data_IF_459159080879
#
_entry.id   IF_459159080879
#
_cell.length_a   1.000
_cell.length_b   1.000
_cell.length_c   1.000
_cell.angle_alpha   90.00
_cell.angle_beta   90.00
_cell.angle_gamma   90.00
#
_symmetry.space_group_name_H-M   'P 1'
#
loop_
_entity.id
_entity.type
_entity.pdbx_description
1 polymer ?
#
# COMPACT_ATOMS: atom_id res chain seq x y z
N UNK A 1 -51.75 -7.06 -9.44
CA UNK A 1 -50.68 -7.06 -10.11
C UNK A 1 -49.53 -8.06 -9.39
N UNK A 2 -48.81 -8.70 -9.82
CA UNK A 2 -47.00 -9.32 -9.03
C UNK A 2 -46.50 -8.14 -9.12
N UNK A 3 -45.98 -7.71 -7.86
CA UNK A 3 -45.14 -6.89 -7.20
C UNK A 3 -43.83 -7.53 -7.58
N UNK A 4 -42.94 -6.99 -8.39
CA UNK A 4 -41.70 -7.13 -8.97
C UNK A 4 -40.56 -7.11 -8.00
N UNK A 5 -40.86 -8.43 -6.75
CA UNK A 5 -39.49 -8.32 -5.86
C UNK A 5 -38.30 -8.61 -6.82
N UNK A 6 -37.76 -7.28 -6.36
CA UNK A 6 -35.97 -7.26 -6.96
C UNK A 6 -35.18 -8.30 -6.26
N UNK A 7 -34.91 -9.43 -7.27
CA UNK A 7 -34.19 -10.61 -6.92
C UNK A 7 -32.55 -10.21 -5.95
N UNK A 8 -32.60 -9.82 -5.18
CA UNK A 8 -31.22 -9.76 -4.44
C UNK A 8 -30.62 -10.62 -4.43
N UNK A 9 -29.22 -10.25 -5.49
CA UNK A 9 -27.97 -10.40 -5.64
C UNK A 9 -26.99 -11.09 -5.16
N UNK A 10 -27.50 -11.52 -3.55
CA UNK A 10 -26.84 -11.96 -2.20
C UNK A 10 -26.37 -13.06 -2.59
N UNK A 11 -26.02 -14.05 -2.91
CA UNK A 11 -25.97 -15.41 -3.15
C UNK A 11 -24.17 -15.24 -4.40
N UNK A 12 -23.64 -16.28 -3.39
CA UNK A 12 -22.59 -16.30 -3.95
C UNK A 12 -22.03 -16.69 -5.68
N UNK A 13 -20.68 -16.32 -6.04
CA UNK A 13 -21.23 -16.56 -8.11
C UNK A 13 -21.49 -17.98 -8.14
N UNK A 14 -20.78 -18.78 -7.41
CA UNK A 14 -20.66 -20.30 -7.55
C UNK A 14 -21.92 -21.18 -7.40
N UNK A 15 -22.77 -20.09 -6.52
CA UNK A 15 -24.21 -20.96 -6.84
C UNK A 15 -25.22 -20.47 -7.76
N UNK A 16 -24.70 -18.85 -7.96
CA UNK A 16 -25.17 -18.51 -9.20
C UNK A 16 -24.65 -18.81 -10.19
N UNK A 17 -23.80 -19.05 -10.80
CA UNK A 17 -23.41 -20.26 -12.23
C UNK A 17 -23.69 -21.07 -12.14
N UNK A 18 -24.33 -21.92 -10.88
CA UNK A 18 -25.05 -23.44 -10.73
C UNK A 18 -26.28 -22.99 -10.94
N UNK A 19 -27.09 -21.98 -11.31
CA UNK A 19 -28.41 -21.84 -11.16
C UNK A 19 -28.85 -22.39 -9.53
N UNK A 20 -28.47 -22.41 -8.72
CA UNK A 20 -29.39 -22.77 -7.42
C UNK A 20 -29.18 -21.90 -5.71
N UNK A 21 -30.38 -21.51 -5.24
CA UNK A 21 -30.06 -20.78 -4.16
C UNK A 21 -29.09 -20.77 -3.22
N UNK A 22 -28.50 -20.02 -3.15
CA UNK A 22 -27.01 -19.65 -1.70
C UNK A 22 -28.09 -19.87 -0.64
N UNK A 23 -27.58 -20.42 0.38
CA UNK A 23 -28.26 -20.29 1.80
C UNK A 23 -27.72 -19.20 2.67
N UNK A 24 -26.76 -18.02 1.79
CA UNK A 24 -25.97 -16.83 1.97
C UNK A 24 -25.55 -16.80 3.78
N UNK A 25 -25.10 -18.20 4.42
CA UNK A 25 -24.18 -18.08 4.98
C UNK A 25 -23.03 -17.67 5.04
N UNK A 26 -22.24 -16.71 6.08
CA UNK A 26 -20.79 -16.33 5.91
C UNK A 26 -20.19 -16.57 6.68
N UNK A 27 -18.71 -16.73 6.40
CA UNK A 27 -17.80 -16.34 5.29
C UNK A 27 -18.23 -16.98 4.01
N UNK A 28 -18.33 -18.31 4.39
CA UNK A 28 -18.75 -19.12 2.99
C UNK A 28 -20.24 -20.07 3.26
N UNK A 29 -20.31 -20.37 2.10
CA UNK A 29 -21.61 -20.69 1.95
C UNK A 29 -21.99 -22.20 2.36
N UNK A 30 -22.99 -23.25 3.18
CA UNK A 30 -22.94 -24.08 3.09
C UNK A 30 -23.03 -25.63 2.38
N UNK A 31 -22.94 -24.66 0.76
CA UNK A 31 -23.58 -25.53 -0.47
C UNK A 31 -21.87 -25.84 -1.31
N UNK A 32 -21.27 -24.17 -0.52
CA UNK A 32 -19.68 -24.57 -1.49
C UNK A 32 -19.12 -24.91 -0.44
N UNK A 33 -19.23 -25.16 1.21
CA UNK A 33 -18.40 -25.88 1.95
C UNK A 33 -18.85 -27.24 1.83
N UNK A 34 -20.17 -28.09 1.72
CA UNK A 34 -20.58 -29.44 1.28
C UNK A 34 -19.59 -29.72 -0.49
N UNK A 35 -19.26 -28.78 -0.74
CA UNK A 35 -18.70 -29.56 -2.18
C UNK A 35 -17.38 -29.20 -2.37
N UNK A 36 -16.55 -28.71 -1.26
CA UNK A 36 -15.29 -28.60 -1.52
C UNK A 36 -14.51 -27.55 -2.56
N UNK A 37 -15.61 -26.82 -2.72
CA UNK A 37 -15.86 -25.58 -3.86
C UNK A 37 -15.31 -24.14 -3.29
N UNK A 38 -13.95 -23.28 -3.67
CA UNK A 38 -13.94 -22.17 -3.13
C UNK A 38 -15.06 -21.14 -3.51
N UNK A 39 -15.49 -20.43 -2.26
CA UNK A 39 -16.61 -19.39 -2.42
C UNK A 39 -16.28 -18.31 -2.76
N UNK A 40 -16.86 -17.13 -3.27
CA UNK A 40 -16.99 -15.79 -3.39
C UNK A 40 -17.62 -14.79 -2.61
N UNK A 41 -17.95 -15.75 -1.39
CA UNK A 41 -18.81 -15.05 -0.36
C UNK A 41 -20.24 -14.34 -0.65
N UNK A 42 -20.61 -14.05 0.22
CA UNK A 42 -22.22 -13.34 0.04
C UNK A 42 -21.92 -11.97 0.76
N UNK A 43 -22.43 -10.87 0.06
CA UNK A 43 -22.76 -9.72 0.64
C UNK A 43 -24.04 -9.05 0.26
N UNK A 44 -25.04 -8.73 1.38
CA UNK A 44 -25.71 -7.90 1.14
C UNK A 44 -25.42 -6.65 0.26
N UNK A 45 -26.14 -5.59 -0.45
CA UNK A 45 -25.72 -4.73 -0.65
C UNK A 45 -26.53 -3.48 0.38
N UNK A 46 -25.91 -3.36 1.05
CA UNK A 46 -26.04 -1.81 2.01
C UNK A 46 -26.75 -0.99 1.72
N UNK A 47 -28.15 -1.15 1.88
CA UNK A 47 -29.40 -0.08 2.15
C UNK A 47 -28.85 0.77 3.34
N UNK A 48 -28.05 1.40 3.40
CA UNK A 48 -27.43 2.10 4.20
C UNK A 48 -28.66 3.00 4.55
N UNK A 49 -29.65 2.67 5.55
CA UNK A 49 -30.25 4.36 6.13
C UNK A 49 -29.49 4.59 7.00
N UNK A 50 -29.20 6.11 6.68
CA UNK A 50 -28.40 7.00 7.04
C UNK A 50 -28.64 7.51 8.45
N UNK A 51 -28.50 6.58 9.56
CA UNK A 51 -28.08 6.92 11.23
C UNK A 51 -26.93 7.66 11.17
N UNK A 52 -27.66 9.24 11.18
CA UNK A 52 -26.94 10.36 11.86
C UNK A 52 -26.00 9.72 12.90
N UNK A 53 -24.77 10.29 13.16
CA UNK A 53 -23.82 9.57 14.32
C UNK A 53 -23.90 10.62 15.80
N UNK A 54 -25.16 11.68 15.55
CA UNK A 54 -24.79 12.68 16.57
C UNK A 54 -25.80 12.48 18.10
N UNK A 55 -26.87 11.00 17.29
CA UNK A 55 -27.96 10.49 18.42
C UNK A 55 -28.02 9.47 19.34
N UNK A 56 -26.59 9.38 19.38
CA UNK A 56 -26.68 7.90 20.36
C UNK A 56 -25.27 8.06 21.02
N UNK A 57 -25.79 9.34 22.09
CA UNK A 57 -25.13 9.33 23.74
C UNK A 57 -26.31 8.51 24.89
N UNK A 58 -24.93 7.01 24.64
CA UNK A 58 -25.58 5.93 25.77
C UNK A 58 -25.73 4.45 25.71
N UNK A 59 -24.71 4.22 25.88
CA UNK A 59 -24.91 2.73 26.55
C UNK A 59 -24.60 1.58 25.52
N UNK A 60 -24.07 0.71 26.21
CA UNK A 60 -23.64 -0.84 26.12
C UNK A 60 -22.84 -1.23 24.70
N UNK A 61 -21.39 -1.40 25.05
CA UNK A 61 -20.26 -2.34 24.04
C UNK A 61 -21.03 -3.34 24.02
N UNK A 62 -20.96 -3.94 22.60
CA UNK A 62 -20.96 -5.30 22.33
C UNK A 62 -20.23 -6.30 22.85
N UNK A 63 -20.00 -7.29 23.50
CA UNK A 63 -19.10 -8.06 23.79
C UNK A 63 -18.00 -9.09 22.73
N UNK A 64 -17.55 -10.38 22.93
CA UNK A 64 -16.35 -10.42 22.22
C UNK A 64 -16.86 -10.96 21.37
N UNK A 65 -17.90 -11.02 20.37
CA UNK A 65 -18.25 -11.56 19.05
C UNK A 65 -17.86 -10.96 17.76
N UNK A 66 -18.24 -11.81 16.85
CA UNK A 66 -17.39 -11.34 15.29
C UNK A 66 -18.19 -9.98 14.68
N UNK A 67 -17.45 -8.76 14.72
CA UNK A 67 -18.17 -7.51 14.66
C UNK A 67 -19.13 -8.14 13.32
N UNK A 68 -20.77 -6.91 13.10
CA UNK A 68 -21.39 -6.92 12.44
C UNK A 68 -20.39 -6.40 10.70
N UNK A 69 -21.08 -6.82 9.92
CA UNK A 69 -20.53 -6.75 7.93
C UNK A 69 -19.90 -4.96 8.79
N UNK A 70 -21.30 -3.91 8.80
CA UNK A 70 -21.35 -2.60 8.56
C UNK A 70 -20.26 -2.50 9.63
N UNK A 71 -20.14 -2.47 11.18
CA UNK A 71 -18.85 -2.62 12.01
C UNK A 71 -17.85 -2.13 11.41
N UNK A 72 -17.21 -3.51 10.65
CA UNK A 72 -15.93 -3.82 10.34
C UNK A 72 -15.39 -2.78 8.70
N UNK A 73 -16.72 -2.17 7.84
CA UNK A 73 -16.85 -1.60 7.24
C UNK A 73 -16.50 0.45 8.02
N UNK A 74 -17.48 0.11 8.84
CA UNK A 74 -17.19 1.63 9.37
C UNK A 74 -15.66 1.64 10.26
N UNK A 75 -15.04 0.65 11.09
CA UNK A 75 -13.45 0.44 10.44
C UNK A 75 -12.84 1.20 10.10
N UNK A 76 -12.72 0.37 8.70
CA UNK A 76 -12.17 0.44 7.67
C UNK A 76 -12.03 1.93 7.58
N UNK A 77 -13.65 3.10 7.14
CA UNK A 77 -13.30 4.64 6.51
C UNK A 77 -12.64 5.42 7.92
N UNK A 78 -12.91 4.89 9.07
CA UNK A 78 -12.41 5.57 10.07
C UNK A 78 -10.86 4.91 10.43
N UNK A 79 -10.55 4.29 10.36
CA UNK A 79 -9.14 3.77 10.86
C UNK A 79 -8.08 2.99 10.19
N UNK A 80 -8.29 1.60 9.30
CA UNK A 80 -7.64 1.38 8.26
C UNK A 80 -7.59 1.41 7.41
N UNK A 81 -7.73 2.51 6.95
CA UNK A 81 -7.56 3.48 5.29
C UNK A 81 -6.05 4.91 5.65
N UNK A 82 -6.13 4.84 6.78
CA UNK A 82 -4.68 5.86 6.58
C UNK A 82 -3.62 4.89 6.61
N UNK A 83 -3.65 3.47 6.86
CA UNK A 83 -2.60 2.85 6.52
C UNK A 83 -1.88 3.07 5.02
N UNK A 84 -2.73 3.70 4.16
CA UNK A 84 -2.25 3.61 2.46
C UNK A 84 -2.69 4.86 1.90
N UNK A 85 -3.04 5.84 3.17
CA UNK A 85 -2.67 7.33 2.63
C UNK A 85 -2.41 8.29 3.32
N UNK A 86 -1.73 9.33 3.20
CA UNK A 86 -0.98 10.53 3.97
C UNK A 86 -1.81 11.70 4.43
N UNK A 87 -3.09 11.58 4.08
CA UNK A 87 -4.00 12.51 4.08
C UNK A 87 -5.74 11.51 4.86
N UNK A 88 -5.85 12.70 6.00
CA UNK A 88 -7.01 12.05 7.09
C UNK A 88 -8.23 11.82 6.90
N UNK A 89 -9.48 11.48 6.90
CA UNK A 89 -10.55 11.64 6.53
C UNK A 89 -11.31 12.45 6.85
N UNK A 90 -12.44 13.22 6.09
CA UNK A 90 -12.79 12.89 4.96
C UNK A 90 -12.11 12.94 3.63
N UNK A 91 -10.61 13.74 3.68
CA UNK A 91 -10.39 13.80 2.51
C UNK A 91 -9.50 12.73 2.06
N UNK A 92 -9.50 11.67 2.80
CA UNK A 92 -8.90 10.53 2.58
C UNK A 92 -9.44 9.66 1.42
N UNK A 93 -9.49 9.33 0.21
CA UNK A 93 -10.34 8.72 -0.35
C UNK A 93 -10.41 7.05 -0.43
N UNK A 94 -9.58 6.50 0.24
CA UNK A 94 -10.16 5.10 0.82
C UNK A 94 -11.28 5.29 2.00
N UNK A 95 -11.59 6.42 2.70
CA UNK A 95 -12.41 6.56 3.60
C UNK A 95 -14.03 6.28 3.10
N UNK A 96 -15.17 7.40 3.46
CA UNK A 96 -16.15 7.60 2.97
C UNK A 96 -17.03 7.15 1.32
N UNK A 97 -15.46 7.89 0.39
CA UNK A 97 -15.82 7.54 -1.06
C UNK A 97 -15.51 6.14 -1.65
N UNK A 98 -14.76 5.26 -0.85
CA UNK A 98 -14.52 3.95 -1.26
C UNK A 98 -15.99 3.21 -1.17
N UNK A 99 -17.17 3.79 -0.54
CA UNK A 99 -17.83 2.66 -0.72
C UNK A 99 -18.37 2.46 -2.18
N UNK A 100 -19.05 3.46 -2.61
CA UNK A 100 -19.14 3.29 -4.54
C UNK A 100 -18.35 2.30 -5.17
N UNK A 101 -17.04 2.03 -4.81
CA UNK A 101 -16.45 0.69 -5.15
C UNK A 101 -16.65 -0.43 -4.51
N UNK A 102 -16.46 -0.43 -3.40
CA UNK A 102 -17.31 -2.01 -3.07
C UNK A 102 -18.73 -2.53 -2.71
N UNK A 103 -19.68 -1.43 -3.70
CA UNK A 103 -21.06 -1.85 -4.28
C UNK A 103 -20.43 -2.71 -5.11
N UNK A 104 -19.28 -2.24 -5.95
CA UNK A 104 -19.37 -3.01 -7.19
C UNK A 104 -18.13 -4.16 -7.60
N UNK A 105 -17.46 -4.50 -6.34
CA UNK A 105 -16.36 -5.36 -6.20
C UNK A 105 -16.31 -6.18 -5.02
N UNK A 106 -16.45 -7.55 -5.14
CA UNK A 106 -16.58 -8.51 -4.00
C UNK A 106 -15.12 -8.56 -3.56
N UNK A 107 -14.05 -8.78 -4.65
CA UNK A 107 -13.00 -8.56 -4.18
C UNK A 107 -12.16 -7.60 -3.73
N UNK A 108 -12.74 -6.43 -3.65
CA UNK A 108 -12.43 -5.15 -3.27
C UNK A 108 -13.12 -5.60 -1.77
N UNK A 109 -14.40 -5.36 -1.59
CA UNK A 109 -14.62 -5.77 -0.09
C UNK A 109 -14.01 -6.62 0.63
N UNK A 110 -13.88 -8.01 0.17
CA UNK A 110 -13.38 -8.50 0.94
C UNK A 110 -11.68 -8.18 1.18
N UNK A 111 -10.90 -7.84 0.41
CA UNK A 111 -9.74 -7.04 0.91
C UNK A 111 -9.76 -6.24 2.06
N UNK A 112 -10.28 -5.18 1.95
CA UNK A 112 -10.90 -3.79 2.90
C UNK A 112 -11.23 -4.85 3.87
N UNK A 113 -11.75 -5.96 4.44
CA UNK A 113 -12.32 -6.41 5.27
C UNK A 113 -10.93 -7.07 6.07
N UNK A 114 -10.65 -7.86 5.36
CA UNK A 114 -9.38 -8.51 5.49
C UNK A 114 -8.42 -8.10 6.71
N UNK A 115 -8.09 -6.60 6.18
CA UNK A 115 -7.05 -5.31 6.68
C UNK A 115 -7.50 -4.84 7.41
N UNK A 116 -9.08 -4.64 7.81
CA UNK A 116 -9.70 -4.22 8.60
C UNK A 116 -9.77 -5.08 10.10
N UNK A 117 -9.69 -6.43 9.92
CA UNK A 117 -10.27 -7.49 10.73
C UNK A 117 -8.24 -7.41 11.81
N UNK A 118 -7.52 -7.77 10.91
CA UNK A 118 -6.08 -7.38 10.93
C UNK A 118 -5.89 -6.21 11.81
N UNK A 119 -6.19 -5.11 11.61
CA UNK A 119 -6.19 -4.33 12.00
C UNK A 119 -6.32 -4.02 13.38
N UNK A 120 -7.68 -4.61 13.76
CA UNK A 120 -8.38 -4.51 14.82
C UNK A 120 -7.80 -5.47 16.01
N UNK A 121 -7.21 -6.28 15.28
CA UNK A 121 -6.55 -7.38 16.03
C UNK A 121 -4.81 -7.00 16.02
N UNK A 122 -4.86 -6.11 16.01
CA UNK A 122 -3.27 -5.22 15.75
C UNK A 122 -2.38 -6.42 15.51
N UNK A 123 -2.67 -7.14 13.94
CA UNK A 123 -1.90 -7.78 13.25
C UNK A 123 -1.39 -8.94 13.82
N UNK A 124 -2.02 -9.17 14.77
CA UNK A 124 -1.32 -10.43 15.89
C UNK A 124 -1.82 -11.83 15.41
N UNK A 125 -1.02 -12.55 15.40
CA UNK A 125 -1.46 -14.12 14.43
C UNK A 125 -2.09 -14.76 15.41
N UNK A 126 -1.57 -14.76 16.24
CA UNK A 126 -2.83 -15.84 17.34
C UNK A 126 -3.77 -15.30 18.01
N UNK A 127 -4.59 -13.89 17.48
CA UNK A 127 -6.05 -13.54 17.46
C UNK A 127 -6.85 -14.42 16.99
N UNK A 128 -8.03 -14.01 17.24
CA UNK A 128 -9.33 -15.14 16.14
C UNK A 128 -9.66 -13.68 15.14
N UNK A 129 -9.20 -12.80 15.12
CA UNK A 129 -9.40 -11.47 14.32
C UNK A 129 -8.40 -12.48 13.17
N UNK A 130 -7.13 -12.51 13.66
CA UNK A 130 -5.98 -13.10 12.88
C UNK A 130 -7.00 -14.42 11.37
N UNK A 131 -7.85 -15.48 12.15
CA UNK A 131 -8.05 -16.24 11.55
C UNK A 131 -8.85 -15.84 10.28
N UNK A 132 -9.76 -14.93 11.01
CA UNK A 132 -11.28 -14.13 9.59
C UNK A 132 -10.16 -13.31 8.65
N UNK A 133 -9.58 -12.49 9.03
CA UNK A 133 -8.74 -11.45 8.16
C UNK A 133 -8.16 -12.12 6.74
N UNK A 134 -7.43 -13.57 7.31
CA UNK A 134 -6.77 -14.41 6.07
C UNK A 134 -7.91 -15.10 5.88
N UNK A 135 -8.72 -15.55 6.18
CA UNK A 135 -10.35 -16.18 5.30
C UNK A 135 -10.76 -15.10 4.55
N UNK A 136 -10.79 -13.59 4.57
CA UNK A 136 -11.44 -12.79 4.09
C UNK A 136 -10.50 -12.15 2.92
N UNK A 137 -8.86 -12.47 3.26
CA UNK A 137 -8.09 -12.47 2.05
C UNK A 137 -8.52 -13.34 1.14
N UNK A 138 -8.49 -14.77 1.45
CA UNK A 138 -8.85 -15.64 0.67
C UNK A 138 -10.07 -15.58 0.14
N UNK A 139 -10.98 -15.32 0.36
CA UNK A 139 -11.90 -14.73 -0.40
C UNK A 139 -11.97 -13.67 -1.67
N UNK A 140 -11.02 -12.83 -1.25
CA UNK A 140 -10.57 -11.59 -1.96
C UNK A 140 -9.95 -12.61 -3.04
N UNK A 141 -8.71 -13.03 -2.45
CA UNK A 141 -8.04 -13.40 -3.85
C UNK A 141 -9.33 -14.43 -5.27
N UNK A 142 -10.10 -15.50 -4.64
CA UNK A 142 -11.14 -16.24 -5.30
C UNK A 142 -11.92 -14.80 -5.98
N UNK A 143 -12.43 -14.38 -5.29
CA UNK A 143 -13.25 -13.39 -6.09
C UNK A 143 -12.30 -12.08 -6.70
N UNK A 144 -11.43 -11.93 -6.86
CA UNK A 144 -10.66 -11.39 -7.50
C UNK A 144 -10.43 -12.36 -9.04
N UNK A 145 -10.17 -13.59 -8.91
CA UNK A 145 -9.77 -14.19 -10.00
C UNK A 145 -10.95 -14.35 -10.91
N UNK A 146 -12.41 -14.40 -10.01
CA UNK A 146 -13.22 -14.51 -10.97
C UNK A 146 -14.07 -13.21 -11.52
N UNK A 147 -13.46 -12.16 -10.96
CA UNK A 147 -13.89 -10.80 -11.29
C UNK A 147 -12.70 -10.36 -12.57
N UNK A 148 -11.27 -10.82 -13.07
CA UNK A 148 -10.41 -11.00 -14.13
C UNK A 148 -11.30 -11.89 -14.96
N UNK A 149 -11.79 -13.04 -14.83
CA UNK A 149 -12.47 -14.00 -15.93
C UNK A 149 -13.68 -13.55 -16.46
N UNK A 150 -14.57 -12.51 -15.92
CA UNK A 150 -15.28 -11.99 -16.39
C UNK A 150 -15.27 -10.96 -17.24
N UNK A 151 -14.06 -10.02 -17.25
CA UNK A 151 -13.61 -9.25 -17.65
C UNK A 151 -13.29 -9.95 -19.04
N UNK A 152 -12.40 -10.67 -19.69
CA UNK A 152 -12.00 -11.25 -20.51
C UNK A 152 -13.27 -11.56 -21.27
N UNK A 153 -14.53 -11.54 -20.78
CA UNK A 153 -15.70 -11.92 -22.16
C UNK A 153 -16.32 -10.25 -22.50
N UNK A 154 -15.76 -9.10 -21.59
CA UNK A 154 -16.24 -7.39 -21.82
C UNK A 154 -15.65 -7.10 -23.02
N UNK A 155 -16.27 -6.05 -23.67
CA UNK A 155 -15.99 -5.47 -24.25
C UNK A 155 -15.51 -3.55 -24.00
N UNK A 156 -16.19 -3.61 -22.76
CA UNK A 156 -15.71 -2.24 -22.12
C UNK A 156 -15.70 -2.58 -20.53
N UNK A 157 -14.24 -3.08 -20.20
CA UNK A 157 -14.33 -2.80 -18.67
C UNK A 157 -14.04 -1.76 -18.06
N UNK A 158 -13.65 -0.50 -18.51
CA UNK A 158 -13.41 0.90 -17.84
C UNK A 158 -13.46 0.87 -16.07
N UNK A 159 -15.10 1.12 -15.57
CA UNK A 159 -15.26 0.92 -14.11
C UNK A 159 -14.67 -0.52 -13.62
N UNK A 160 -14.22 -1.38 -14.05
CA UNK A 160 -13.77 -2.80 -12.81
C UNK A 160 -12.50 -2.96 -13.02
N UNK A 161 -11.60 -1.94 -13.98
CA UNK A 161 -10.30 -1.64 -13.90
C UNK A 161 -9.49 -0.96 -12.81
N UNK A 162 -10.89 0.12 -12.43
CA UNK A 162 -10.04 0.27 -11.02
C UNK A 162 -10.00 -0.52 -9.09
N UNK A 163 -11.07 -1.14 -10.09
CA UNK A 163 -11.68 -2.24 -8.45
C UNK A 163 -10.56 -3.16 -8.56
N UNK A 164 -10.30 -3.82 -9.78
CA UNK A 164 -9.32 -4.94 -9.96
C UNK A 164 -7.94 -4.17 -9.50
N UNK A 165 -7.30 -3.46 -9.81
CA UNK A 165 -6.22 -2.28 -9.86
C UNK A 165 -5.97 -2.20 -8.22
N UNK A 166 -7.13 -1.73 -7.57
CA UNK A 166 -7.19 -1.25 -5.94
C UNK A 166 -7.16 -2.33 -5.43
N UNK A 167 -8.09 -3.30 -6.21
CA UNK A 167 -7.63 -4.64 -4.65
C UNK A 167 -6.23 -5.26 -5.11
N UNK A 168 -5.92 -5.50 -6.22
CA UNK A 168 -4.58 -6.17 -6.22
C UNK A 168 -3.23 -5.40 -5.52
N UNK A 169 -3.42 -4.00 -5.40
CA UNK A 169 -2.91 -3.10 -4.73
C UNK A 169 -2.91 -3.53 -3.30
N UNK A 170 -4.35 -3.13 -2.62
CA UNK A 170 -4.35 -3.65 -1.26
C UNK A 170 -3.66 -4.88 -0.64
N UNK A 171 -4.06 -6.02 -1.89
CA UNK A 171 -3.48 -7.58 -1.46
C UNK A 171 -1.86 -7.40 -1.49
N UNK A 172 -1.37 -6.77 -2.70
CA UNK A 172 -0.02 -6.44 -2.38
C UNK A 172 0.71 -5.83 -1.43
N UNK A 173 0.30 -4.42 -0.60
CA UNK A 173 0.46 -3.74 0.30
C UNK A 173 0.45 -4.82 2.07
N UNK A 174 -0.60 -5.25 1.94
CA UNK A 174 -1.14 -6.12 3.14
C UNK A 174 -0.20 -7.68 3.14
N UNK A 175 0.36 -7.81 2.42
CA UNK A 175 1.29 -9.14 2.19
C UNK A 175 1.75 -8.99 3.09
N UNK A 176 3.19 -8.50 3.13
CA UNK A 176 4.05 -8.28 4.41
C UNK A 176 3.59 -7.69 5.74
N UNK A 177 2.39 -7.47 6.16
CA UNK A 177 1.64 -7.06 7.06
C UNK A 177 1.10 -8.30 7.61
N UNK A 178 0.58 -9.37 6.80
CA UNK A 178 0.03 -10.42 7.16
C UNK A 178 0.36 -11.95 7.17
N UNK A 179 1.83 -11.57 6.57
CA UNK A 179 2.97 -12.41 6.62
C UNK A 179 3.65 -12.42 7.92
N UNK A 180 3.57 -13.52 8.80
CA UNK A 180 4.70 -13.60 9.59
C UNK A 180 5.69 -14.57 9.52
N UNK A 181 6.27 -14.84 8.12
CA UNK A 181 7.28 -15.60 7.83
C UNK A 181 8.76 -14.41 7.66
N UNK A 182 8.10 -13.63 6.77
CA UNK A 182 8.48 -12.68 6.40
C UNK A 182 9.55 -12.91 4.75
N UNK A 183 8.09 -13.85 4.42
CA UNK A 183 8.97 -14.05 2.73
C UNK A 183 8.23 -13.78 1.79
N UNK A 184 6.89 -13.57 1.83
CA UNK A 184 5.87 -12.71 1.08
C UNK A 184 6.03 -11.60 1.05
N UNK A 185 6.38 -10.43 0.02
CA UNK A 185 5.51 -8.93 -0.12
C UNK A 185 4.68 -8.52 -1.22
N UNK A 186 4.29 -9.90 -1.73
CA UNK A 186 3.28 -9.52 -2.86
C UNK A 186 3.26 -9.47 -4.16
N UNK A 187 4.32 -9.82 -4.61
CA UNK A 187 4.73 -9.28 -6.08
C UNK A 187 3.90 -10.42 -6.84
N UNK A 188 3.45 -11.07 -6.95
CA UNK A 188 2.49 -11.91 -8.21
C UNK A 188 1.25 -10.26 -7.93
N UNK A 189 1.09 -9.87 -6.64
CA UNK A 189 -0.45 -8.90 -6.87
C UNK A 189 0.30 -7.51 -7.67
N UNK A 190 1.57 -7.42 -7.27
CA UNK A 190 2.08 -6.10 -7.92
C UNK A 190 1.91 -6.58 -9.44
N UNK A 191 2.30 -7.17 -9.87
CA UNK A 191 2.65 -7.87 -11.43
C UNK A 191 1.44 -8.09 -11.90
N UNK A 192 0.48 -8.42 -11.38
CA UNK A 192 -1.05 -8.93 -12.12
C UNK A 192 -1.41 -6.91 -11.97
N UNK A 193 -1.21 -5.97 -11.27
CA UNK A 193 -1.67 -4.74 -11.10
C UNK A 193 -0.85 -3.99 -12.57
N UNK A 194 0.36 -4.01 -12.68
CA UNK A 194 0.98 -4.38 -13.73
C UNK A 194 1.04 -4.15 -15.13
N UNK A 195 0.72 -5.53 -15.36
CA UNK A 195 -0.28 -5.99 -16.53
C UNK A 195 -1.69 -5.27 -17.08
N UNK A 196 -1.98 -4.39 -16.07
CA UNK A 196 -3.56 -3.60 -16.28
C UNK A 196 -3.06 -2.41 -16.90
N UNK A 197 -2.40 -1.83 -16.52
CA UNK A 197 -1.66 -0.83 -16.60
C UNK A 197 -1.76 0.02 -17.68
N UNK A 198 -1.60 -0.63 -19.08
CA UNK A 198 -1.94 -0.25 -20.69
C UNK A 198 -3.39 -0.05 -20.70
N UNK A 199 -4.09 -0.70 -20.29
CA UNK A 199 -5.67 -0.40 -19.71
C UNK A 199 -5.87 0.82 -19.40
N UNK A 200 -5.50 0.73 -18.23
CA UNK A 200 -6.07 1.71 -16.46
C UNK A 200 -5.51 3.07 -17.43
N UNK A 201 -4.26 3.07 -17.63
CA UNK A 201 -3.47 4.53 -17.96
C UNK A 201 -3.93 5.41 -19.41
N UNK A 202 -4.70 4.92 -19.64
CA UNK A 202 -5.59 5.87 -21.15
C UNK A 202 -6.19 7.12 -20.97
N UNK A 203 -5.07 7.82 -21.24
CA UNK A 203 -5.78 9.58 -21.15
C UNK A 203 -5.17 9.96 -19.97
N UNK A 204 -6.31 10.92 -18.89
CA UNK A 204 -5.64 11.19 -18.01
C UNK A 204 -6.66 10.94 -16.46
N UNK A 205 -5.73 11.41 -15.36
CA UNK A 205 -6.97 10.96 -13.82
C UNK A 205 -8.32 11.90 -14.03
N UNK A 206 -9.40 11.23 -14.55
CA UNK A 206 -10.94 12.39 -14.61
C UNK A 206 -11.15 12.33 -12.97
N UNK A 207 -10.25 11.40 -12.09
CA UNK A 207 -10.92 11.36 -10.76
C UNK A 207 -10.34 10.89 -9.83
N UNK A 208 -10.81 11.09 -8.25
CA UNK A 208 -9.90 11.55 -7.39
C UNK A 208 -9.36 9.68 -7.01
N UNK A 209 -9.62 8.67 -7.09
CA UNK A 209 -9.97 7.36 -7.15
C UNK A 209 -8.51 6.92 -7.72
N UNK A 210 -8.80 7.42 -9.55
CA UNK A 210 -7.75 6.66 -10.75
C UNK A 210 -6.59 8.00 -10.22
N UNK A 211 -6.31 8.99 -9.94
CA UNK A 211 -5.26 9.39 -9.28
C UNK A 211 -4.81 8.47 -7.78
N UNK A 212 -5.20 8.58 -7.13
CA UNK A 212 -5.08 7.67 -5.91
C UNK A 212 -4.42 6.40 -6.35
N UNK A 213 -4.75 5.43 -7.03
CA UNK A 213 -4.39 4.12 -7.38
C UNK A 213 -2.97 4.32 -7.98
N UNK A 214 -3.11 5.34 -9.50
CA UNK A 214 -1.75 5.21 -9.72
C UNK A 214 -0.60 5.64 -8.85
N UNK A 215 -0.78 7.02 -7.93
CA UNK A 215 0.40 6.82 -7.17
C UNK A 215 0.47 5.79 -6.10
N UNK A 216 -0.09 4.95 -5.56
CA UNK A 216 -0.26 3.57 -4.40
C UNK A 216 0.42 2.84 -5.72
N UNK A 217 0.19 2.52 -6.80
CA UNK A 217 1.24 1.82 -8.14
C UNK A 217 2.59 1.96 -7.84
N UNK A 218 2.81 3.24 -7.63
CA UNK A 218 4.30 3.82 -7.93
C UNK A 218 5.24 3.92 -6.46
N UNK A 219 4.19 4.03 -5.74
CA UNK A 219 4.77 3.46 -4.37
C UNK A 219 5.00 2.65 -4.02
N UNK A 220 4.42 1.58 -4.35
CA UNK A 220 4.28 -0.18 -4.19
C UNK A 220 5.36 -0.94 -5.40
N UNK A 221 5.72 -0.36 -6.29
CA UNK A 221 6.63 -0.17 -7.40
C UNK A 221 8.17 0.20 -7.08
N UNK A 222 8.10 1.62 -6.37
CA UNK A 222 9.19 1.55 -5.85
C UNK A 222 9.99 1.03 -4.88
N UNK A 223 9.00 0.46 -3.89
CA UNK A 223 9.52 0.20 -2.72
C UNK A 223 9.66 -1.77 -2.85
N UNK A 224 8.94 -1.71 -4.13
CA UNK A 224 9.24 -3.19 -4.29
C UNK A 224 10.21 -3.78 -5.41
N UNK A 225 11.13 -2.57 -5.81
CA UNK A 225 12.23 -2.77 -7.25
C UNK A 225 12.95 -3.32 -6.53
N UNK A 226 13.69 -3.26 -5.31
CA UNK A 226 14.45 -4.00 -4.57
C UNK A 226 15.27 -5.17 -4.52
N UNK A 227 13.48 -5.70 -4.29
CA UNK A 227 13.15 -7.15 -4.07
C UNK A 227 12.54 -8.12 -5.77
N UNK A 228 12.73 -7.27 -6.75
CA UNK A 228 12.33 -7.75 -7.82
C UNK A 228 13.02 -8.30 -8.89
N UNK A 229 12.64 -10.12 -9.40
CA UNK A 229 13.79 -10.16 -10.29
C UNK A 229 14.47 -9.77 -11.40
N UNK A 230 15.34 -9.76 -11.94
CA UNK A 230 15.88 -9.25 -13.25
C UNK A 230 15.01 -9.11 -14.44
N UNK A 231 14.25 -10.83 -14.29
CA UNK A 231 13.22 -10.82 -15.56
C UNK A 231 11.63 -10.19 -15.85
N UNK A 232 11.54 -9.51 -14.43
CA UNK A 232 10.40 -9.13 -14.44
C UNK A 232 10.81 -7.15 -14.59
N UNK A 233 11.91 -6.74 -14.47
CA UNK A 233 12.41 -5.12 -13.85
C UNK A 233 11.92 -4.35 -15.41
N UNK A 234 12.32 -5.07 -16.81
CA UNK A 234 11.79 -4.12 -17.79
C UNK A 234 10.56 -3.55 -18.15
N UNK A 235 9.61 -4.48 -17.68
CA UNK A 235 8.01 -4.37 -18.05
C UNK A 235 7.37 -4.06 -16.95
N UNK A 236 8.10 -3.63 -16.23
CA UNK A 236 7.57 -3.42 -14.12
C UNK A 236 8.01 -1.68 -14.15
N UNK A 237 9.23 -1.34 -15.06
CA UNK A 237 9.35 0.36 -15.85
C UNK A 237 8.77 0.69 -16.53
N UNK A 238 8.18 -0.17 -17.89
CA UNK A 238 6.95 0.56 -18.54
C UNK A 238 5.80 0.77 -17.58
N UNK A 239 5.49 -0.12 -17.04
CA UNK A 239 4.49 0.58 -15.83
C UNK A 239 4.15 1.67 -15.29
N UNK A 240 5.36 1.71 -14.47
CA UNK A 240 5.78 2.57 -13.99
C UNK A 240 5.77 3.95 -14.66
N UNK A 241 6.64 3.94 -15.68
CA UNK A 241 6.15 5.18 -16.67
C UNK A 241 5.45 5.46 -17.21
N UNK A 242 4.56 4.60 -17.50
CA UNK A 242 2.77 4.94 -17.79
C UNK A 242 2.02 5.55 -17.06
N UNK A 243 2.23 4.75 -15.79
CA UNK A 243 1.23 5.22 -14.54
C UNK A 243 2.18 6.75 -14.08
N UNK A 244 3.45 7.48 -14.42
CA UNK A 244 3.88 8.49 -14.10
C UNK A 244 3.35 9.51 -15.08
N UNK A 245 2.95 8.93 -15.85
CA UNK A 245 2.67 9.76 -17.22
C UNK A 245 1.38 10.25 -17.05
N UNK A 246 0.50 9.19 -16.36
CA UNK A 246 -0.75 9.58 -16.17
C UNK A 246 -1.00 10.39 -15.09
N UNK A 247 -0.47 10.12 -13.92
CA UNK A 247 -0.64 11.20 -12.97
C UNK A 247 0.18 12.49 -13.09
N UNK A 248 0.88 12.86 -14.33
CA UNK A 248 1.14 14.13 -14.84
C UNK A 248 0.32 15.05 -14.73
N UNK A 249 -0.77 14.97 -14.80
CA UNK A 249 -1.98 15.78 -14.56
C UNK A 249 -2.97 16.01 -13.19
N UNK A 250 -2.55 16.64 -12.57
CA UNK A 250 -3.70 17.10 -10.95
C UNK A 250 -5.03 17.04 -11.44
N UNK A 251 -5.73 16.15 -10.66
CA UNK A 251 -7.02 16.97 -10.81
C UNK A 251 -7.31 18.11 -10.06
N UNK A 252 -8.00 18.85 -10.60
CA UNK A 252 -8.26 20.16 -10.21
C UNK A 252 -8.53 20.42 -8.26
N UNK A 253 -9.56 19.22 -7.58
CA UNK A 253 -9.54 19.15 -6.53
C UNK A 253 -8.44 18.62 -5.62
N UNK A 254 -7.54 18.43 -6.15
CA UNK A 254 -6.81 17.84 -5.17
C UNK A 254 -5.27 18.10 -5.00
N UNK A 255 -5.09 19.05 -3.92
CA UNK A 255 -3.71 20.01 -3.51
C UNK A 255 -2.36 19.12 -4.11
N UNK A 256 -2.14 17.64 -3.33
CA UNK A 256 -1.50 16.83 -3.98
C UNK A 256 -1.62 15.42 -3.90
N UNK A 257 -0.79 14.27 -4.25
CA UNK A 257 -1.19 13.30 -4.66
C UNK A 257 -1.66 12.40 -3.00
N UNK A 258 -2.39 11.62 -2.75
CA UNK A 258 -2.42 11.37 -1.41
C UNK A 258 -1.91 10.25 -0.68
N UNK A 259 -0.59 9.65 -1.65
CA UNK A 259 0.33 8.52 -1.44
C UNK A 259 1.94 9.17 -1.13
N UNK A 260 1.98 10.13 -2.68
CA UNK A 260 3.41 10.42 -2.59
C UNK A 260 3.60 11.95 -2.45
N UNK A 261 2.11 12.69 -2.34
CA UNK A 261 2.38 13.61 -1.61
C UNK A 261 3.17 14.50 -3.35
N UNK A 262 3.73 15.72 -3.14
CA UNK A 262 4.44 16.20 -4.18
C UNK A 262 5.09 15.25 -5.36
N UNK A 263 5.56 14.48 -4.65
CA UNK A 263 7.21 13.87 -5.16
C UNK A 263 7.19 12.61 -6.31
N UNK A 264 5.86 12.76 -6.83
CA UNK A 264 5.01 11.70 -8.14
C UNK A 264 5.91 11.52 -9.09
N UNK A 265 7.21 12.82 -9.51
CA UNK A 265 8.09 12.63 -10.26
C UNK A 265 9.35 11.79 -10.21
N UNK A 266 9.19 11.97 -9.08
CA UNK A 266 11.00 10.92 -8.48
C UNK A 266 10.53 9.65 -8.74
N UNK A 267 9.51 8.93 -8.73
CA UNK A 267 9.27 7.41 -8.08
C UNK A 267 9.78 7.09 -9.49
N UNK A 268 9.42 6.94 -10.91
CA UNK A 268 10.39 6.57 -11.47
C UNK A 268 11.14 6.40 -11.82
N UNK A 269 12.72 7.51 -11.91
CA UNK A 269 13.80 6.57 -11.22
C UNK A 269 14.21 6.06 -10.20
N UNK A 270 13.39 6.66 -9.06
CA UNK A 270 13.87 5.83 -7.62
C UNK A 270 13.53 4.59 -7.98
N UNK A 271 12.36 3.99 -8.96
CA UNK A 271 12.75 2.44 -9.11
C UNK A 271 13.45 1.84 -10.03
N UNK A 272 14.19 3.05 -10.53
CA UNK A 272 15.81 2.09 -11.60
C UNK A 272 16.01 2.63 -10.58
N UNK A 273 17.03 3.10 -9.55
CA UNK A 273 17.94 2.84 -9.02
C UNK A 273 17.20 1.52 -8.09
N UNK A 274 16.11 1.27 -7.58
CA UNK A 274 16.27 -0.25 -6.81
C UNK A 274 16.33 -1.06 -7.64
N UNK A 275 15.90 -0.94 -9.17
CA UNK A 275 16.33 -1.77 -9.84
C UNK A 275 17.83 -2.12 -10.02
N UNK A 276 18.60 -1.09 -10.19
CA UNK A 276 19.84 -1.20 -10.35
C UNK A 276 20.71 -1.64 -8.99
N UNK A 277 20.02 -1.34 -8.08
CA UNK A 277 20.42 -2.12 -6.71
C UNK A 277 20.38 -3.55 -6.61
N UNK A 278 19.67 -3.77 -6.53
CA UNK A 278 19.04 -4.96 -6.77
C UNK A 278 20.19 -5.95 -8.19
N UNK A 279 20.42 -5.38 -9.41
CA UNK A 279 21.35 -6.14 -10.18
C UNK A 279 22.53 -6.19 -9.54
N UNK A 280 22.81 -5.20 -9.11
CA UNK A 280 24.49 -4.86 -8.43
C UNK A 280 24.73 -5.96 -7.52
N UNK A 281 23.50 -6.25 -5.85
CA UNK A 281 23.19 -7.42 -5.31
C UNK A 281 23.95 -8.69 -5.96
N UNK A 282 23.16 -9.07 -6.99
CA UNK A 282 23.15 -10.26 -7.74
C UNK A 282 24.39 -10.76 -8.68
N UNK A 283 24.52 -8.97 -9.33
CA UNK A 283 25.94 -9.63 -10.51
C UNK A 283 26.99 -9.02 -9.62
N UNK A 284 27.37 -8.69 -8.62
CA UNK A 284 28.75 -7.54 -7.84
C UNK A 284 29.01 -7.02 -9.12
N UNK A 285 28.33 -6.49 -9.68
CA UNK A 285 29.19 -5.05 -10.95
C UNK A 285 28.75 -4.20 -10.63
N UNK A 286 29.33 -3.17 -10.32
CA UNK A 286 29.05 -1.89 -10.02
C UNK A 286 29.43 -1.04 -10.94
N UNK A 287 28.97 -0.29 -11.53
CA UNK A 287 28.96 1.01 -13.01
C UNK A 287 28.64 2.48 -12.15
N UNK A 288 30.03 3.11 -11.59
CA UNK A 288 29.96 4.74 -11.45
C UNK A 288 29.34 5.63 -12.81
N UNK A 289 29.13 4.93 -14.13
CA UNK A 289 28.92 5.97 -15.42
C UNK A 289 27.10 5.75 -14.71
N UNK A 290 26.23 4.33 -14.17
CA UNK A 290 25.12 4.49 -14.30
C UNK A 290 24.85 5.30 -12.92
N UNK A 291 25.78 5.09 -11.96
CA UNK A 291 25.16 5.76 -10.82
C UNK A 291 25.34 7.17 -10.92
N UNK A 292 26.19 7.92 -11.72
CA UNK A 292 26.40 8.73 -12.18
C UNK A 292 24.98 9.65 -13.05
N UNK A 293 24.69 8.63 -14.10
CA UNK A 293 22.78 9.18 -14.50
C UNK A 293 21.69 9.34 -13.96
N UNK A 294 21.87 8.06 -12.97
CA UNK A 294 20.66 7.91 -12.11
C UNK A 294 20.37 8.71 -10.98
N UNK A 295 22.03 9.94 -10.49
CA UNK A 295 21.84 11.05 -9.71
C UNK A 295 21.33 12.38 -10.68
N UNK A 296 21.71 12.41 -11.97
CA UNK A 296 21.41 13.70 -12.83
C UNK A 296 19.55 13.94 -12.74
N UNK A 297 19.58 12.14 -13.28
CA UNK A 297 18.00 11.82 -13.78
C UNK A 297 16.96 11.92 -12.20
N UNK A 298 17.47 11.77 -10.98
CA UNK A 298 16.87 12.47 -9.96
C UNK A 298 17.09 13.85 -10.01
N UNK A 299 17.87 14.61 -10.08
CA UNK A 299 18.29 15.86 -10.03
C UNK A 299 17.51 16.85 -10.80
N UNK A 300 17.06 16.14 -11.80
CA UNK A 300 16.56 16.89 -12.59
C UNK A 300 14.93 16.71 -12.66
N UNK A 301 14.19 15.74 -11.79
CA UNK A 301 13.00 15.60 -10.97
C UNK A 301 12.90 17.31 -10.20
N UNK A 302 11.84 17.53 -10.67
CA UNK A 302 11.00 18.56 -9.70
C UNK A 302 10.21 18.71 -9.19
N UNK A 303 10.05 19.02 -7.64
CA UNK A 303 8.93 18.49 -6.94
C UNK A 303 7.84 19.72 -8.10
N UNK A 304 6.64 19.56 -7.84
CA UNK A 304 5.86 20.16 -8.41
C UNK A 304 4.71 20.47 -7.19
N UNK A 305 4.70 22.16 -7.29
CA UNK A 305 3.77 22.89 -6.73
C UNK A 305 3.43 22.50 -5.76
N UNK A 306 4.30 22.54 -4.07
CA UNK A 306 3.70 22.91 -3.26
C UNK A 306 3.06 24.18 -2.79
N UNK A 307 1.87 23.73 -2.53
CA UNK A 307 0.99 24.76 -2.13
C UNK A 307 1.44 25.04 -0.22
N UNK A 308 2.09 25.83 -0.20
CA UNK A 308 2.89 26.36 1.48
C UNK A 308 3.27 25.29 1.91
N UNK A 309 3.22 24.17 1.62
CA UNK A 309 3.20 22.74 2.77
C UNK A 309 4.86 22.32 3.01
N UNK A 310 5.49 23.09 3.80
CA UNK A 310 7.13 23.19 4.27
C UNK A 310 7.25 20.93 4.70
N UNK A 311 6.11 20.66 4.43
CA UNK A 311 6.81 19.01 5.19
C UNK A 311 6.65 18.53 3.59
N UNK A 312 5.77 18.87 2.61
CA UNK A 312 5.56 18.18 1.35
C UNK A 312 6.73 18.19 0.84
N UNK A 313 7.34 19.46 0.69
CA UNK A 313 8.58 19.71 0.36
C UNK A 313 10.07 19.24 0.69
N UNK A 314 9.67 19.00 2.04
CA UNK A 314 10.50 17.88 2.78
C UNK A 314 10.66 16.80 2.62
N UNK A 315 9.75 16.03 2.39
CA UNK A 315 9.15 15.07 2.25
C UNK A 315 9.64 14.42 0.76
N UNK A 316 9.59 15.52 -0.26
CA UNK A 316 9.85 14.81 -1.63
C UNK A 316 11.89 15.27 -1.82
N UNK A 317 12.43 15.75 -0.57
CA UNK A 317 13.84 15.97 -0.79
C UNK A 317 14.08 14.67 -0.23
N UNK A 318 13.83 13.78 0.93
CA UNK A 318 14.24 12.86 1.63
C UNK A 318 13.93 11.58 1.00
N UNK A 319 12.72 11.89 -0.52
CA UNK A 319 12.86 10.62 -1.28
C UNK A 319 13.97 10.59 -2.35
N UNK A 320 14.57 11.72 -2.63
CA UNK A 320 15.62 12.20 -3.75
C UNK A 320 16.88 11.69 -2.60
N UNK A 321 16.91 11.85 -1.18
CA UNK A 321 18.31 11.95 -0.86
C UNK A 321 18.37 10.05 -0.08
N UNK A 322 16.89 9.26 0.12
CA UNK A 322 16.69 7.72 0.23
C UNK A 322 17.54 7.56 -1.28
N UNK A 323 16.96 8.18 -2.57
CA UNK A 323 18.06 7.23 -4.08
C UNK A 323 19.35 7.84 -4.11
N UNK A 324 19.77 8.75 -3.16
CA UNK A 324 21.30 8.60 -3.33
C UNK A 324 21.70 7.79 -2.19
N UNK A 325 21.36 7.39 -1.28
CA UNK A 325 21.85 6.24 0.27
C UNK A 325 21.44 5.28 -0.94
N UNK A 326 20.53 4.29 -1.25
CA UNK A 326 20.77 3.32 -2.45
C UNK A 326 21.68 3.19 -3.16
N UNK A 327 22.29 4.36 -3.75
CA UNK A 327 23.33 4.38 -4.66
C UNK A 327 24.50 4.13 -4.15
N UNK A 328 24.65 4.62 -3.05
CA UNK A 328 26.25 4.34 -2.07
C UNK A 328 25.66 3.04 -1.36
N UNK A 329 24.50 2.57 -1.24
CA UNK A 329 24.33 1.24 -0.50
C UNK A 329 24.64 0.51 -1.35
N UNK A 330 24.46 0.29 -3.07
CA UNK A 330 24.66 0.13 -4.69
C UNK A 330 26.42 -0.28 -4.34
N UNK A 331 27.12 1.12 -4.08
CA UNK A 331 28.44 1.11 -4.08
C UNK A 331 28.99 0.33 -3.36
N UNK A 332 28.86 0.07 -1.84
CA UNK A 332 29.12 -0.50 -0.79
C UNK A 332 28.76 -2.03 -0.65
N UNK A 333 27.96 -2.62 -1.94
CA UNK A 333 27.85 -4.04 -2.04
C UNK A 333 29.49 -4.48 -2.73
N UNK A 334 30.04 -3.54 -3.36
CA UNK A 334 31.33 -3.94 -4.32
C UNK A 334 32.57 -3.64 -3.76
N UNK A 335 32.70 -2.43 -3.36
CA UNK A 335 33.76 -1.61 -2.14
C UNK A 335 33.13 -0.92 -1.48
N UNK A 336 34.51 -0.47 -0.70
CA UNK A 336 34.29 0.54 0.50
C UNK A 336 33.87 2.02 0.07
N UNK A 337 33.09 2.95 0.67
CA UNK A 337 33.83 4.44 0.39
C UNK A 337 34.77 4.88 0.39
N UNK A 338 35.23 5.73 -0.13
CA UNK A 338 36.08 6.68 0.43
C UNK A 338 35.76 7.56 1.38
N UNK A 339 36.14 8.07 2.25
CA UNK A 339 36.36 9.60 3.35
C UNK A 339 35.18 10.52 2.68
N UNK A 340 35.71 11.04 1.69
CA UNK A 340 34.38 12.00 1.17
C UNK A 340 33.32 11.64 0.64
N UNK A 341 33.24 10.25 -0.02
CA UNK A 341 31.33 9.70 -0.27
C UNK A 341 30.86 9.64 1.23
N UNK A 342 31.99 8.83 1.94
CA UNK A 342 31.32 8.08 3.26
C UNK A 342 30.66 9.54 4.01
N UNK A 343 31.15 10.52 4.12
CA UNK A 343 30.73 11.92 4.61
C UNK A 343 29.19 12.35 4.16
N UNK A 344 29.00 12.30 2.70
CA UNK A 344 28.33 13.16 1.35
C UNK A 344 26.76 11.87 1.96
N UNK A 345 27.68 10.48 2.36
CA UNK A 345 26.67 9.71 2.30
C UNK A 345 25.58 9.82 4.07
N UNK A 346 26.51 10.03 5.12
CA UNK A 346 25.92 10.11 6.22
C UNK A 346 25.19 11.00 6.24
N UNK A 347 25.63 12.46 5.63
CA UNK A 347 24.90 13.77 5.82
C UNK A 347 23.44 13.58 4.83
N UNK A 348 23.59 13.05 4.11
CA UNK A 348 21.83 12.66 3.52
C UNK A 348 21.18 11.90 4.38
N UNK A 349 22.11 10.78 5.18
CA UNK A 349 20.92 10.22 5.96
C UNK A 349 20.52 10.66 7.46
N UNK A 350 21.23 11.45 7.52
CA UNK A 350 20.68 12.49 9.08
C UNK A 350 19.71 13.57 8.23
N UNK A 351 19.66 13.77 7.21
CA UNK A 351 18.70 15.01 7.06
C UNK A 351 17.43 14.34 6.79
N UNK A 352 17.56 12.84 6.41
CA UNK A 352 16.32 12.63 6.61
C UNK A 352 15.79 12.01 8.03
N UNK A 353 16.99 11.92 8.73
CA UNK A 353 16.08 12.25 10.11
C UNK A 353 15.77 12.79 10.85
N UNK A 354 16.15 14.24 10.34
CA UNK A 354 15.87 15.34 10.70
C UNK A 354 14.64 15.53 10.34
N UNK A 355 13.85 15.07 8.83
CA UNK A 355 12.41 15.30 8.53
C UNK A 355 11.91 13.85 9.80
N UNK A 356 12.32 13.19 9.86
CA UNK A 356 11.48 11.87 10.71
C UNK A 356 11.02 12.37 11.89
N UNK A 357 12.40 13.29 12.69
CA UNK A 357 12.16 14.04 14.42
C UNK A 357 10.54 15.34 13.94
N UNK A 358 10.79 15.63 12.60
CA UNK A 358 9.83 16.86 12.49
C UNK A 358 8.61 16.29 12.18
N UNK A 359 8.07 15.39 11.78
CA UNK A 359 6.69 14.97 11.62
C UNK A 359 6.05 14.56 12.98
N UNK A 360 4.83 15.34 12.98
CA UNK A 360 4.04 15.25 14.83
C UNK A 360 3.51 13.93 14.62
N UNK A 361 3.28 13.70 15.87
CA UNK A 361 3.08 12.02 16.51
C UNK A 361 1.75 11.61 15.94
N UNK A 362 0.60 12.50 15.73
CA UNK A 362 -0.89 12.10 14.97
C UNK A 362 -0.99 12.54 13.40
N UNK A 363 -0.01 12.99 13.03
CA UNK A 363 0.24 13.13 11.27
C UNK A 363 -0.05 12.18 11.01
N UNK A 364 -1.27 11.96 9.79
CA UNK A 364 -1.01 10.59 8.65
C UNK A 364 0.29 10.41 7.83
N UNK A 365 1.11 11.62 7.98
CA UNK A 365 1.93 11.73 7.15
C UNK A 365 3.62 10.60 7.95
N UNK A 366 3.01 9.86 9.06
CA UNK A 366 3.63 9.33 9.82
C UNK A 366 3.39 7.70 9.38
N UNK A 367 2.57 7.63 8.23
CA UNK A 367 3.12 6.28 7.41
C UNK A 367 4.06 6.70 6.53
N UNK A 368 4.44 7.49 5.90
CA UNK A 368 5.83 7.42 4.84
C UNK A 368 6.83 7.24 5.78
N UNK A 369 6.71 7.38 7.10
CA UNK A 369 8.24 6.88 7.58
C UNK A 369 8.79 5.78 7.74
N UNK A 370 7.86 4.57 7.28
CA UNK A 370 8.53 3.05 7.59
C UNK A 370 9.64 3.01 6.78
N UNK A 371 9.65 2.78 5.37
CA UNK A 371 10.84 2.69 4.23
C UNK A 371 12.05 4.23 4.78
N UNK A 372 11.51 4.87 5.35
CA UNK A 372 12.66 6.28 5.69
C UNK A 372 13.80 5.59 6.69
N UNK A 373 12.95 5.05 8.12
CA UNK A 373 13.40 4.27 8.98
C UNK A 373 14.48 2.97 8.30
N UNK A 374 13.61 1.93 7.64
CA UNK A 374 14.04 1.48 7.31
C UNK A 374 15.71 1.68 6.29
N UNK A 375 15.62 2.22 5.41
CA UNK A 375 16.71 2.63 4.59
C UNK A 375 17.24 3.63 5.30
N UNK A 376 17.35 4.68 6.00
CA UNK A 376 18.24 5.50 6.23
C UNK A 376 18.71 5.08 7.62
N UNK A 377 17.57 4.83 8.50
CA UNK A 377 17.88 4.50 9.65
C UNK A 377 18.80 3.71 10.63
N UNK A 378 18.87 2.76 9.64
CA UNK A 378 19.85 1.49 9.42
C UNK A 378 21.21 1.96 9.00
N UNK A 379 21.22 2.72 8.78
CA UNK A 379 22.88 3.27 8.25
C UNK A 379 23.31 3.92 9.54
N UNK A 380 22.46 4.41 10.43
CA UNK A 380 23.49 5.16 11.25
C UNK A 380 24.15 4.19 12.73
N UNK A 381 25.51 4.71 12.89
CA UNK A 381 26.69 4.50 13.67
C UNK A 381 26.38 4.22 15.12
N UNK A 382 27.39 3.38 15.42
CA UNK A 382 26.52 3.70 17.47
C UNK A 382 27.04 5.44 17.71
N UNK A 383 28.23 5.45 17.60
CA UNK A 383 27.95 7.26 18.00
C UNK A 383 26.80 7.85 17.62
N UNK A 384 26.07 7.80 17.05
CA UNK A 384 25.37 8.47 16.52
C UNK A 384 23.87 8.60 17.81
N UNK A 385 24.57 8.23 18.79
CA UNK A 385 23.01 7.58 19.87
C UNK A 385 21.70 8.59 19.49
N UNK A 386 21.68 10.02 19.68
CA UNK A 386 20.85 11.35 19.59
C UNK A 386 19.72 10.65 18.42
N UNK A 387 20.45 10.55 17.31
CA UNK A 387 19.54 10.03 15.93
C UNK A 387 18.75 8.68 15.85
N UNK A 388 20.02 8.07 16.46
CA UNK A 388 19.57 6.48 17.02
C UNK A 388 18.21 6.35 18.15
N UNK A 389 18.04 7.35 19.23
CA UNK A 389 17.21 7.51 19.40
C UNK A 389 15.62 8.10 18.99
N UNK A 390 15.83 9.31 17.54
CA UNK A 390 15.10 9.61 17.03
C UNK A 390 14.44 8.47 16.10
N UNK A 391 15.23 7.55 15.41
CA UNK A 391 14.81 6.16 14.86
C UNK A 391 13.70 5.25 15.91
N UNK A 392 14.54 4.71 16.80
CA UNK A 392 13.50 4.28 17.84
C UNK A 392 12.29 4.37 17.97
N UNK A 393 12.00 6.31 18.63
CA UNK A 393 11.04 6.52 19.44
C UNK A 393 10.11 6.61 18.07
N UNK A 394 9.98 6.83 16.93
CA UNK A 394 9.83 6.99 15.56
C UNK A 394 9.46 5.80 14.85
N UNK A 395 9.73 4.73 14.92
CA UNK A 395 9.79 3.46 14.83
C UNK A 395 8.36 3.02 15.97
N UNK A 396 8.59 3.50 17.01
CA UNK A 396 7.84 3.11 18.34
C UNK A 396 6.25 3.65 17.95
N UNK A 397 6.16 4.97 17.40
CA UNK A 397 5.53 5.81 17.14
C UNK A 397 4.37 5.30 15.81
N UNK A 398 5.10 4.98 14.70
CA UNK A 398 4.66 4.26 13.52
C UNK A 398 3.78 2.77 14.24
N UNK A 399 4.38 2.13 14.86
CA UNK A 399 4.13 0.53 15.07
C UNK A 399 2.55 0.96 16.00
N UNK A 400 2.13 1.83 16.96
CA UNK A 400 1.56 2.70 17.73
C UNK A 400 0.30 3.04 16.87
N UNK A 401 0.73 3.53 16.00
CA UNK A 401 -0.11 4.41 14.88
C UNK A 401 -0.81 3.55 14.05
N UNK A 402 0.05 2.63 13.81
CA UNK A 402 -0.02 1.39 12.51
C UNK A 402 -0.53 -0.16 12.82
N UNK A 403 -0.12 -0.17 13.91
CA UNK A 403 -0.11 -1.49 14.11
C UNK A 403 0.36 -2.56 13.83
N UNK A 404 1.56 -2.11 12.78
CA UNK A 404 2.09 -3.04 11.91
C UNK A 404 3.47 -3.25 12.13
N UNK A 405 3.66 -4.40 12.96
CA UNK A 405 4.92 -4.67 13.94
C UNK A 405 5.96 -4.63 13.20
N UNK A 406 5.92 -5.45 11.91
CA UNK A 406 6.92 -5.18 10.82
C UNK A 406 8.00 -4.18 10.50
N UNK A 407 7.75 -2.73 11.21
CA UNK A 407 8.12 -1.98 11.18
C UNK A 407 9.30 -2.01 12.52
N UNK A 408 9.12 -2.97 13.91
CA UNK A 408 9.63 -2.49 14.64
C UNK A 408 11.54 -3.48 14.23
N UNK A 409 11.36 -4.17 13.42
CA UNK A 409 12.77 -4.56 12.73
C UNK A 409 13.76 -3.70 12.25
N UNK A 410 13.41 -2.51 11.74
CA UNK A 410 14.23 -1.01 11.67
C UNK A 410 15.09 -0.49 12.74
N UNK A 411 14.12 -0.85 14.49
CA UNK A 411 14.86 -1.05 15.35
C UNK A 411 15.88 -2.23 15.50
N UNK A 412 15.27 -3.55 15.22
CA UNK A 412 16.83 -4.21 15.19
C UNK A 412 18.20 -4.18 14.30
N UNK A 413 17.67 -3.57 12.87
CA UNK A 413 18.93 -3.36 12.39
C UNK A 413 19.42 -2.04 12.86
N UNK A 414 19.01 -1.28 12.94
CA UNK A 414 19.74 -0.34 13.77
C UNK A 414 20.59 -0.49 15.41
N UNK A 415 20.15 -1.44 16.06
CA UNK A 415 20.92 -2.13 17.32
C UNK A 415 21.81 -3.50 16.77
N UNK A 416 22.00 -4.02 15.68
CA UNK A 416 22.58 -5.29 15.11
C UNK A 416 24.29 -4.47 14.43
N UNK A 417 23.84 -3.12 13.76
CA UNK A 417 24.82 -2.23 13.74
C UNK A 417 26.00 -2.24 14.68
N UNK A 418 25.50 -2.24 16.26
CA UNK A 418 26.52 -1.84 17.25
C UNK A 418 27.63 -2.61 17.21
N UNK A 419 27.76 -4.03 16.48
CA UNK A 419 28.82 -5.28 16.10
C UNK A 419 29.70 -5.15 14.66
N UNK A 420 29.30 -4.28 14.16
CA UNK A 420 29.90 -4.61 12.59
C UNK A 420 30.87 -3.39 12.26
N UNK A 421 31.15 -2.64 13.12
CA UNK A 421 32.54 -1.63 12.71
C UNK A 421 33.75 -1.93 14.20
#
# INVERSE_FOLDING_TARGET
>A
MRTRTLKQRTGCEQCKRRKVKCDERKPVCSRCTLRGEPCTGNFSIDIWQIERPWAFSGGIAPGPGPASEDDILRHWYTNACLLMAMLPPPANPLSYPLKRLLQRSRALRHAVQSVSYAHRSGFSADSSGSAIALQERNLAIVSLQWEIKRIQSKTNPGPLMHTLMLTSLILCVSSAWLDSSDTEYGKEFLLGASSIVPAFSRGEPQDEFSFYIAGLHLYCSFFSSYLLPLAHQSQHQQSVDSMAAFIAKRPPKSPCHPVVGIASSLFPVLTKIGHYFRRVVESREFSQETTNNLRRELLDCSPRDAGNSIYLTRLAECYRNLGDIILYQAQRVCDELDAVNDIIFFNKVLEVIELIESIPANDPLINTLGPMLLIAGSELPPQYEKQRAVVRQASARLVSFTKIHTYEKSIELVEKNRDSY
#
